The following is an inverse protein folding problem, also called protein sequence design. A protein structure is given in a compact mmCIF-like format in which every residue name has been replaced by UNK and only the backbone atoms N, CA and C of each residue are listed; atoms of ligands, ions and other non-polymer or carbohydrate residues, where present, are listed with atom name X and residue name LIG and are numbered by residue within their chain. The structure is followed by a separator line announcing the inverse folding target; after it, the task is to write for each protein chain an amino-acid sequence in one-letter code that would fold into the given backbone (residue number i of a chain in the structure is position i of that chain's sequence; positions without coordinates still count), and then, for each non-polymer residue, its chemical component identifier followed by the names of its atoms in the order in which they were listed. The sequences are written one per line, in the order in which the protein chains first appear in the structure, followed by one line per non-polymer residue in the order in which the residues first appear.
data_IF_075622568262
#
_entry.id   IF_075622568262
#
_cell.length_a   1.000
_cell.length_b   1.000
_cell.length_c   1.000
_cell.angle_alpha   90.00
_cell.angle_beta   90.00
_cell.angle_gamma   90.00
#
_symmetry.space_group_name_H-M   'P 1'
#
loop_
_entity.id
_entity.type
_entity.pdbx_description
1 polymer ?
#
# COMPACT_ATOMS: atom_id res chain seq x y z
N UNK A 1 -3.44 -21.44 -6.15
CA UNK A 1 -3.26 -21.49 -7.95
C UNK A 1 -3.27 -22.64 -8.49
N UNK A 2 -4.73 -22.51 -8.82
CA UNK A 2 -5.18 -23.82 -9.68
C UNK A 2 -4.62 -24.20 -10.67
N UNK A 3 -4.02 -23.56 -11.61
CA UNK A 3 -3.83 -23.59 -12.93
C UNK A 3 -2.57 -24.22 -13.58
N UNK A 4 -1.64 -24.18 -12.16
CA UNK A 4 -0.58 -24.96 -12.19
C UNK A 4 -0.55 -26.70 -11.59
N UNK A 5 -1.74 -26.81 -11.25
CA UNK A 5 -2.03 -28.06 -10.86
C UNK A 5 -2.53 -28.78 -11.91
N UNK A 6 -3.28 -28.39 -12.52
CA UNK A 6 -4.53 -28.47 -13.41
C UNK A 6 -3.32 -28.46 -15.01
N UNK A 7 -1.84 -27.69 -14.94
CA UNK A 7 -1.70 -28.16 -16.41
C UNK A 7 -1.55 -29.71 -16.90
N UNK A 8 -1.72 -29.89 -17.78
CA UNK A 8 -1.55 -31.15 -18.71
C UNK A 8 -0.19 -31.02 -18.75
N UNK A 9 0.61 -30.70 -19.45
CA UNK A 9 1.74 -29.83 -20.33
C UNK A 9 3.13 -30.56 -19.40
N UNK A 10 2.83 -29.99 -18.42
CA UNK A 10 4.03 -29.72 -17.56
C UNK A 10 4.61 -32.15 -16.46
N UNK A 11 5.56 -32.28 -16.00
CA UNK A 11 5.29 -33.30 -15.63
C UNK A 11 5.88 -32.78 -13.96
N UNK A 12 5.10 -33.35 -12.89
CA UNK A 12 5.25 -33.43 -11.46
C UNK A 12 6.71 -32.41 -10.61
N UNK A 13 7.43 -32.90 -11.68
CA UNK A 13 8.67 -31.97 -10.86
C UNK A 13 9.20 -30.89 -11.72
N UNK A 14 8.44 -30.45 -12.74
CA UNK A 14 8.99 -29.90 -13.58
C UNK A 14 7.68 -28.74 -13.15
N UNK A 15 6.70 -28.79 -12.55
CA UNK A 15 5.63 -28.32 -11.91
C UNK A 15 6.17 -27.89 -10.32
N UNK A 16 6.87 -28.70 -9.49
CA UNK A 16 8.05 -28.20 -8.29
C UNK A 16 8.74 -27.78 -8.37
N UNK A 17 9.74 -27.58 -9.75
CA UNK A 17 10.78 -26.40 -10.16
C UNK A 17 10.26 -25.05 -10.08
N UNK A 18 9.02 -24.68 -11.15
CA UNK A 18 8.34 -24.08 -11.42
C UNK A 18 7.55 -22.76 -10.51
N UNK A 19 7.50 -23.74 -9.20
CA UNK A 19 6.93 -23.14 -8.06
C UNK A 19 8.18 -22.74 -7.24
N UNK A 20 9.21 -23.23 -7.31
CA UNK A 20 9.90 -22.93 -6.11
C UNK A 20 11.01 -21.82 -7.10
N UNK A 21 10.88 -21.80 -8.75
CA UNK A 21 11.41 -20.73 -9.13
C UNK A 21 10.21 -19.11 -8.94
N UNK A 22 9.31 -19.33 -9.16
CA UNK A 22 8.36 -18.16 -8.58
C UNK A 22 8.33 -17.92 -6.91
N UNK A 23 8.50 -19.07 -6.14
CA UNK A 23 8.48 -18.71 -4.67
C UNK A 23 9.98 -17.82 -4.93
N UNK A 24 11.24 -17.80 -5.46
CA UNK A 24 12.18 -17.26 -5.33
C UNK A 24 12.51 -15.85 -6.06
N UNK A 25 11.36 -15.59 -7.38
CA UNK A 25 11.15 -14.94 -7.93
C UNK A 25 10.25 -13.64 -6.81
N UNK A 26 9.34 -14.26 -6.58
CA UNK A 26 8.31 -13.15 -5.68
C UNK A 26 9.24 -12.84 -4.69
N UNK A 27 10.13 -13.50 -3.70
CA UNK A 27 11.16 -13.18 -2.81
C UNK A 27 11.88 -12.08 -3.45
N UNK A 28 13.09 -12.01 -4.43
CA UNK A 28 13.63 -10.96 -4.83
C UNK A 28 12.78 -9.84 -5.32
N UNK A 29 11.33 -9.96 -5.73
CA UNK A 29 10.65 -8.97 -5.97
C UNK A 29 10.24 -8.01 -4.39
N UNK A 30 10.05 -9.32 -3.75
CA UNK A 30 9.90 -8.43 -2.51
C UNK A 30 10.65 -7.32 -1.58
N UNK A 31 11.83 -7.94 -1.59
CA UNK A 31 13.52 -7.15 -1.69
C UNK A 31 13.16 -5.81 -2.58
N UNK A 32 12.91 -5.60 -3.11
CA UNK A 32 13.01 -5.05 -4.18
C UNK A 32 12.20 -4.11 -3.90
N UNK A 33 10.87 -4.39 -4.13
CA UNK A 33 9.54 -3.04 -3.52
C UNK A 33 10.33 -3.09 -2.10
N UNK A 34 10.57 -3.66 -1.57
CA UNK A 34 11.00 -3.42 0.12
C UNK A 34 12.11 -2.05 -0.06
N UNK A 35 13.08 -2.68 -0.64
CA UNK A 35 14.27 -1.40 -1.02
C UNK A 35 13.77 0.10 -1.54
N UNK A 36 12.58 -0.24 -2.59
CA UNK A 36 11.87 1.37 -3.17
C UNK A 36 11.11 1.49 -2.36
N UNK A 37 10.18 1.16 -1.53
CA UNK A 37 9.80 1.84 -0.42
C UNK A 37 10.58 2.11 0.98
N UNK A 38 11.50 1.98 1.01
CA UNK A 38 12.47 2.99 2.03
C UNK A 38 12.70 3.81 1.37
N UNK A 39 12.97 4.00 -0.26
CA UNK A 39 13.60 5.16 -1.19
C UNK A 39 12.71 6.41 -1.29
N UNK A 40 11.11 5.86 -1.44
CA UNK A 40 9.99 6.46 -1.25
C UNK A 40 9.77 7.17 0.25
N UNK A 41 9.87 8.74 0.56
CA UNK A 41 9.56 9.65 1.77
C UNK A 41 7.87 9.60 1.64
N UNK A 42 6.97 8.00 2.11
CA UNK A 42 5.68 8.47 2.12
C UNK A 42 6.41 8.79 3.59
N UNK A 43 5.62 9.84 4.52
CA UNK A 43 5.90 9.92 6.04
C UNK A 43 5.37 8.64 6.51
N UNK A 44 5.75 7.64 7.56
CA UNK A 44 5.63 6.54 7.26
C UNK A 44 4.23 6.78 8.75
N UNK A 45 2.62 6.70 8.02
CA UNK A 45 1.84 6.53 8.42
C UNK A 45 2.15 5.69 10.35
N UNK A 46 1.91 6.22 11.02
CA UNK A 46 1.86 5.39 12.52
C UNK A 46 0.85 5.26 12.98
N UNK A 47 0.84 3.98 13.91
CA UNK A 47 -0.38 3.32 14.70
C UNK A 47 0.44 3.52 16.56
N UNK A 48 0.03 4.31 17.71
CA UNK A 48 -0.18 3.68 18.57
C UNK A 48 -0.70 2.59 19.07
N UNK A 49 -0.12 1.45 19.53
CA UNK A 49 -0.66 0.12 20.64
C UNK A 49 -0.30 0.07 21.54
N UNK A 50 -1.73 0.20 22.13
CA UNK A 50 -1.62 0.47 23.49
C UNK A 50 -1.47 1.46 24.12
N UNK A 51 -1.23 2.62 22.98
CA UNK A 51 -0.35 4.24 23.88
C UNK A 51 1.31 3.54 24.31
N UNK A 52 1.58 2.26 24.08
CA UNK A 52 3.58 1.96 24.63
C UNK A 52 4.10 1.66 23.22
N UNK A 53 3.54 1.17 22.43
CA UNK A 53 3.65 0.71 21.36
C UNK A 53 3.93 1.28 19.51
N UNK A 54 4.65 2.58 19.29
CA UNK A 54 4.66 2.90 17.57
C UNK A 54 4.83 2.05 16.72
N UNK A 55 3.97 1.68 15.79
CA UNK A 55 4.47 1.03 14.38
C UNK A 55 3.99 1.80 13.47
N UNK A 56 4.82 1.57 11.95
CA UNK A 56 4.48 1.94 10.91
C UNK A 56 3.09 1.01 10.54
N UNK A 57 2.61 1.61 9.84
CA UNK A 57 0.96 1.21 9.43
C UNK A 57 0.56 1.45 8.55
N UNK A 58 -0.08 0.63 7.41
CA UNK A 58 -0.88 0.46 6.26
C UNK A 58 -2.00 0.21 6.58
N UNK A 59 -2.95 1.24 6.24
CA UNK A 59 -4.47 1.32 5.70
C UNK A 59 -4.38 0.42 4.65
N UNK A 60 -5.03 -0.82 4.60
CA UNK A 60 -5.27 -1.52 3.31
C UNK A 60 -6.57 -2.15 3.09
N UNK A 61 -7.33 -1.24 2.08
CA UNK A 61 -8.75 -1.51 1.67
C UNK A 61 -8.97 -3.07 1.08
N UNK A 62 -7.50 -3.66 1.06
CA UNK A 62 -7.46 -4.89 0.14
C UNK A 62 -7.32 -6.12 1.38
N UNK A 63 -7.15 -5.85 2.47
CA UNK A 63 -7.22 -6.44 3.37
C UNK A 63 -8.65 -7.05 4.35
N UNK A 64 -9.35 -8.01 4.63
CA UNK A 64 -10.71 -7.69 5.26
C UNK A 64 -10.43 -7.47 6.67
N UNK A 65 -9.11 -7.81 7.01
CA UNK A 65 -9.14 -7.78 8.62
C UNK A 65 -7.87 -6.92 8.99
N UNK A 66 -7.85 -6.15 10.15
CA UNK A 66 -6.63 -6.07 10.58
C UNK A 66 -5.33 -6.60 11.38
N UNK A 67 -4.33 -6.96 10.99
CA UNK A 67 -3.35 -7.88 11.32
C UNK A 67 -2.15 -7.27 11.36
N UNK A 68 -1.74 -7.90 13.12
CA UNK A 68 -0.65 -7.70 14.04
C UNK A 68 0.49 -8.84 13.54
N UNK A 69 1.62 -8.83 13.37
CA UNK A 69 2.87 -9.82 13.16
C UNK A 69 3.02 -10.26 14.22
N UNK A 70 3.24 -11.71 14.23
CA UNK A 70 3.93 -12.34 15.75
C UNK A 70 5.27 -11.66 16.07
N UNK A 71 6.02 -11.07 15.30
CA UNK A 71 6.88 -10.37 16.04
C UNK A 71 6.87 -9.05 16.70
N UNK A 72 5.86 -8.17 16.19
CA UNK A 72 5.66 -6.91 16.52
C UNK A 72 4.36 -7.24 18.32
N UNK A 73 3.59 -7.92 17.92
CA UNK A 73 3.22 -8.58 19.39
C UNK A 73 3.98 -9.17 20.34
N UNK A 74 5.04 -10.09 19.95
CA UNK A 74 6.00 -10.48 20.94
C UNK A 74 6.72 -8.74 21.56
N UNK A 75 7.29 -7.90 20.75
CA UNK A 75 7.89 -6.61 21.58
C UNK A 75 6.29 -5.78 22.23
N UNK A 76 5.39 -5.98 21.38
CA UNK A 76 4.21 -5.34 23.02
C UNK A 76 3.77 -5.99 23.94
N UNK A 77 4.18 -7.41 24.05
CA UNK A 77 3.79 -8.14 25.33
C UNK A 77 5.39 -7.94 25.91
N UNK A 78 6.35 -7.80 25.49
CA UNK A 78 7.81 -6.84 26.18
C UNK A 78 7.23 -5.96 27.21
N UNK A 79 6.82 -4.94 26.55
CA UNK A 79 6.47 -3.56 27.26
C UNK A 79 5.15 -3.98 28.12
N UNK A 80 4.09 -4.21 27.43
CA UNK A 80 3.03 -4.89 28.40
C UNK A 80 1.78 -5.94 28.08
N UNK A 81 2.62 -6.94 29.37
CA UNK A 81 2.24 -8.19 29.86
C UNK A 81 0.84 -8.33 29.61
N UNK A 82 0.07 -7.42 29.58
CA UNK A 82 -1.75 -7.63 29.97
C UNK A 82 -2.60 -7.76 28.43
N UNK A 83 -1.91 -7.26 27.72
CA UNK A 83 -2.38 -8.08 26.06
C UNK A 83 -3.34 -9.22 26.35
N UNK A 84 -4.51 -8.81 26.10
CA UNK A 84 -5.44 -10.30 25.70
C UNK A 84 -5.04 -10.90 24.78
N UNK A 85 -4.73 -12.16 24.36
CA UNK A 85 -4.72 -13.14 23.10
C UNK A 85 -5.40 -14.02 23.37
N UNK A 86 -6.90 -13.86 22.50
CA UNK A 86 -7.53 -14.91 22.32
C UNK A 86 -7.14 -16.03 21.32
N UNK A 87 -7.71 -17.64 21.47
CA UNK A 87 -8.10 -18.42 20.29
C UNK A 87 -8.74 -17.61 19.31
N UNK A 88 -8.88 -18.33 18.07
CA UNK A 88 -10.31 -18.04 17.29
C UNK A 88 -11.26 -19.22 17.20
N UNK A 89 -12.46 -18.56 17.26
CA UNK A 89 -13.34 -19.70 17.35
C UNK A 89 -13.70 -20.99 15.80
N UNK A 90 -13.07 -20.07 15.03
CA UNK A 90 -12.71 -20.79 13.71
C UNK A 90 -10.99 -20.23 13.29
N UNK A 91 -10.07 -21.20 12.82
CA UNK A 91 -9.23 -20.46 11.91
C UNK A 91 -9.52 -19.82 10.82
N UNK A 92 -8.45 -18.97 10.36
CA UNK A 92 -8.87 -17.66 9.64
C UNK A 92 -7.82 -17.93 8.60
N UNK A 93 -8.46 -18.02 7.14
CA UNK A 93 -7.30 -18.36 6.04
C UNK A 93 -6.71 -16.95 5.54
N UNK A 94 -5.53 -16.59 5.55
CA UNK A 94 -5.24 -15.36 5.10
C UNK A 94 -4.55 -15.70 4.05
N UNK A 95 -5.06 -14.84 2.68
CA UNK A 95 -3.74 -15.03 1.32
C UNK A 95 -2.74 -14.08 1.56
N UNK A 96 -1.69 -14.19 1.89
CA UNK A 96 -0.82 -13.09 1.93
C UNK A 96 -0.01 -12.86 0.42
N UNK A 97 0.43 -11.51 0.12
CA UNK A 97 1.27 -11.03 -0.85
C UNK A 97 2.27 -11.85 -1.90
N UNK A 98 1.80 -12.56 -2.79
CA UNK A 98 2.79 -14.05 -3.32
C UNK A 98 1.91 -15.06 -3.09
N UNK A 99 0.95 -14.84 -2.52
CA UNK A 99 -0.34 -16.13 -2.47
C UNK A 99 0.43 -17.07 -1.65
N UNK A 100 1.01 -17.06 -0.61
CA UNK A 100 1.64 -17.40 0.66
C UNK A 100 0.19 -17.12 1.39
N UNK A 101 -0.40 -19.31 1.71
CA UNK A 101 -1.41 -19.05 2.72
C UNK A 101 -0.75 -19.17 3.75
N UNK A 102 -1.56 -18.17 4.94
CA UNK A 102 -0.73 -18.30 6.32
C UNK A 102 -2.43 -18.36 7.06
N UNK A 103 -2.41 -19.94 7.57
CA UNK A 103 -3.69 -19.84 8.79
C UNK A 103 -3.50 -19.02 9.93
N UNK A 104 -4.01 -18.11 10.15
CA UNK A 104 -4.21 -17.73 11.21
C UNK A 104 -5.16 -18.23 13.11
N UNK A 105 -5.08 -18.37 13.64
CA UNK A 105 -5.61 -18.89 14.91
C UNK A 105 -5.64 -18.22 15.66
N UNK A 106 -5.53 -17.12 16.10
CA UNK A 106 -5.39 -16.38 17.16
C UNK A 106 -5.67 -14.57 16.79
N UNK A 107 -5.85 -14.12 18.02
CA UNK A 107 -6.61 -12.66 18.20
C UNK A 107 -5.50 -11.90 18.98
N UNK A 108 -5.42 -10.87 18.91
CA UNK A 108 -5.19 -10.27 20.53
C UNK A 108 -5.92 -8.55 20.00
N UNK A 109 -6.73 -8.42 21.72
CA UNK A 109 -7.37 -7.40 22.01
C UNK A 109 -6.25 -5.99 22.16
N UNK A 110 -6.88 -5.25 21.08
CA UNK A 110 -5.73 -3.89 20.99
C UNK A 110 -6.24 -2.78 21.21
N UNK A 111 -6.09 -1.68 21.54
CA UNK A 111 -6.66 -0.55 21.59
C UNK A 111 -5.06 -0.10 20.49
N UNK A 112 -5.95 1.17 19.39
CA UNK A 112 -5.30 1.45 18.22
C UNK A 112 -5.53 2.88 17.90
N UNK A 113 -4.78 3.46 18.00
CA UNK A 113 -4.68 5.04 18.25
C UNK A 113 -3.85 5.44 16.66
N UNK A 114 -4.61 5.64 15.72
CA UNK A 114 -4.19 5.57 14.20
C UNK A 114 -3.83 7.69 14.21
N UNK A 115 -2.80 7.70 14.00
CA UNK A 115 -2.54 9.59 13.38
C UNK A 115 -2.55 10.49 12.20
N UNK A 116 -3.71 10.83 12.21
CA UNK A 116 -4.33 11.47 10.93
C UNK A 116 -3.96 12.72 10.99
N UNK A 117 -3.90 13.63 9.65
CA UNK A 117 -3.57 15.02 9.83
C UNK A 117 -4.80 16.09 10.35
N UNK A 118 -5.79 15.19 10.79
CA UNK A 118 -7.19 15.58 11.14
C UNK A 118 -7.26 15.54 12.70
N UNK A 119 -6.14 14.89 13.24
CA UNK A 119 -6.03 14.84 14.58
C UNK A 119 -6.01 13.06 14.77
N UNK A 120 -5.59 12.70 16.16
CA UNK A 120 -5.53 11.49 16.39
C UNK A 120 -7.16 10.41 16.74
N UNK A 121 -6.80 9.50 15.87
CA UNK A 121 -8.14 8.77 15.59
C UNK A 121 -8.15 6.89 16.80
N UNK A 122 -9.18 7.06 17.60
CA UNK A 122 -8.87 5.71 18.41
C UNK A 122 -10.52 5.30 18.46
N UNK A 123 -10.45 4.09 18.22
CA UNK A 123 -11.72 3.32 17.99
C UNK A 123 -12.42 3.38 20.21
N UNK A 124 -13.50 3.03 20.40
CA UNK A 124 -13.96 3.16 21.68
C UNK A 124 -13.36 2.07 22.51
N UNK A 125 -13.33 0.68 21.86
CA UNK A 125 -13.59 -0.48 22.60
C UNK A 125 -11.63 -1.16 21.88
N UNK A 126 -11.48 -2.08 22.25
CA UNK A 126 -10.31 -2.94 22.12
C UNK A 126 -10.65 -4.09 20.57
N UNK A 127 -10.16 -3.48 19.34
CA UNK A 127 -9.71 -4.03 18.11
C UNK A 127 -9.30 -5.31 18.06
N UNK A 128 -10.39 -6.43 18.13
CA UNK A 128 -9.75 -7.41 17.53
C UNK A 128 -8.68 -8.11 16.21
N UNK A 129 -7.43 -7.79 16.60
CA UNK A 129 -6.42 -7.44 15.50
C UNK A 129 -5.96 -9.35 15.57
N UNK A 130 -5.74 -9.89 14.45
CA UNK A 130 -5.15 -10.92 13.97
C UNK A 130 -4.04 -11.11 14.11
N UNK A 131 -3.47 -12.44 14.24
CA UNK A 131 -1.60 -12.47 14.59
C UNK A 131 -0.89 -13.25 13.68
N UNK A 132 -0.75 -12.92 12.75
CA UNK A 132 0.04 -13.48 11.44
C UNK A 132 1.24 -13.56 11.55
N UNK A 133 1.79 -14.63 11.10
CA UNK A 133 3.35 -14.98 10.42
C UNK A 133 3.23 -14.62 9.35
N UNK A 134 3.31 -13.25 9.48
CA UNK A 134 4.30 -12.43 8.38
C UNK A 134 5.30 -11.81 8.06
N UNK A 135 6.22 -11.67 7.40
CA UNK A 135 7.14 -10.95 7.11
C UNK A 135 7.20 -9.28 6.62
N UNK A 136 5.89 -8.68 7.56
CA UNK A 136 5.84 -7.33 6.72
C UNK A 136 6.03 -6.68 7.88
N UNK A 137 6.61 -5.46 8.15
CA UNK A 137 7.51 -4.54 9.22
C UNK A 137 6.38 -3.11 9.13
N UNK A 138 5.32 -3.39 8.33
CA UNK A 138 3.73 -2.68 9.03
C UNK A 138 2.75 -3.07 9.79
N UNK A 139 2.12 -2.36 10.68
CA UNK A 139 0.42 -2.84 10.97
C UNK A 139 -0.53 -2.56 10.17
N UNK A 140 -0.91 -4.19 9.96
CA UNK A 140 -2.13 -3.75 8.41
C UNK A 140 -3.38 -3.19 9.42
N UNK A 141 -4.38 -2.34 8.59
CA UNK A 141 -5.44 -1.46 9.02
C UNK A 141 -6.68 -2.36 7.98
N UNK A 142 -7.19 -2.97 8.03
CA UNK A 142 -8.14 -3.70 7.67
C UNK A 142 -9.70 -3.11 7.40
N UNK A 143 -10.32 -3.97 6.57
CA UNK A 143 -11.89 -3.49 6.49
C UNK A 143 -12.49 -3.24 7.65
N UNK A 144 -12.34 -3.74 8.13
CA UNK A 144 -12.99 -4.17 9.73
C UNK A 144 -12.73 -3.39 10.59
N UNK A 145 -11.51 -2.20 10.62
CA UNK A 145 -11.46 -0.98 11.38
C UNK A 145 -11.79 -0.25 10.49
N UNK A 146 -10.97 0.38 9.02
CA UNK A 146 -11.29 1.29 8.58
C UNK A 146 -13.19 1.67 8.47
N UNK A 147 -13.72 0.51 8.10
CA UNK A 147 -15.26 0.61 8.20
C UNK A 147 -15.90 1.39 9.38
N UNK A 148 -15.20 0.97 10.42
CA UNK A 148 -15.94 1.36 11.68
C UNK A 148 -15.11 2.80 11.59
N UNK A 149 -14.51 2.97 11.56
CA UNK A 149 -14.01 4.89 11.47
C UNK A 149 -14.34 5.36 10.36
N UNK A 150 -15.17 5.34 9.25
CA UNK A 150 -16.02 5.43 8.38
C UNK A 150 -15.50 5.97 7.17
N UNK A 151 -13.80 5.08 7.16
CA UNK A 151 -12.62 4.93 5.93
C UNK A 151 -13.05 3.84 5.12
N UNK A 152 -14.63 4.20 4.23
CA UNK A 152 -14.87 3.10 3.70
C UNK A 152 -14.62 3.56 1.99
N UNK A 153 -13.72 3.44 1.40
CA UNK A 153 -13.60 3.61 0.11
C UNK A 153 -14.75 3.21 -0.76
N UNK A 154 -15.24 2.19 -0.52
CA UNK A 154 -16.50 1.68 -1.16
C UNK A 154 -17.67 2.39 -1.62
N UNK A 155 -18.32 2.82 -0.34
CA UNK A 155 -19.04 3.75 0.04
C UNK A 155 -18.78 4.69 0.40
N UNK A 156 -17.97 5.36 0.24
CA UNK A 156 -17.41 6.77 -0.85
C UNK A 156 -17.76 7.18 -1.57
N UNK A 157 -17.39 6.09 -2.65
CA UNK A 157 -16.86 5.76 -3.81
C UNK A 157 -19.03 5.78 -4.79
N UNK A 158 -19.79 5.02 -3.85
CA UNK A 158 -21.13 4.82 -4.47
C UNK A 158 -21.97 6.62 -4.21
N UNK A 159 -21.26 7.15 -2.77
CA UNK A 159 -21.54 8.70 -3.15
C UNK A 159 -21.44 9.72 -4.07
N UNK A 160 -19.96 9.34 -4.57
CA UNK A 160 -19.58 10.05 -6.06
C UNK A 160 -20.60 9.80 -6.94
N UNK A 161 -21.53 8.80 -7.04
CA UNK A 161 -21.95 7.88 -8.60
C UNK A 161 -23.66 8.55 -8.11
N UNK A 162 -23.81 8.89 -7.07
CA UNK A 162 -25.53 9.42 -6.88
C UNK A 162 -25.21 10.99 -7.35
N UNK A 163 -24.50 11.32 -8.43
CA UNK A 163 -25.11 12.57 -9.16
C UNK A 163 -26.60 12.83 -9.75
N UNK A 164 -27.84 13.50 -8.47
CA UNK A 164 -28.90 14.06 -8.74
C UNK A 164 -29.53 14.28 -9.77
N UNK A 165 -30.12 13.88 -10.61
CA UNK A 165 -30.45 14.26 -11.82
C UNK A 165 -31.53 15.05 -10.83
N UNK A 166 -32.61 16.10 -11.46
CA UNK A 166 -33.27 16.59 -10.77
C UNK A 166 -33.50 17.53 -9.43
N UNK A 167 -32.62 18.63 -9.34
CA UNK A 167 -33.98 19.82 -8.97
C UNK A 167 -33.39 21.11 -9.29
N UNK A 168 -33.62 21.66 -10.19
CA UNK A 168 -33.06 23.10 -10.88
C UNK A 168 -32.38 22.83 -11.68
N UNK A 169 -32.65 23.36 -13.34
CA UNK A 169 -31.77 23.89 -14.37
C UNK A 169 -31.93 25.08 -13.90
N UNK A 170 -29.86 24.80 -12.69
CA UNK A 170 -29.17 25.89 -12.77
C UNK A 170 -27.93 25.95 -13.60
N UNK A 171 -27.49 26.05 -14.72
CA UNK A 171 -26.04 25.93 -15.65
C UNK A 171 -25.00 26.33 -14.35
N UNK A 172 -24.07 25.55 -13.93
CA UNK A 172 -23.63 26.07 -12.85
C UNK A 172 -22.01 27.04 -14.35
N UNK A 173 -22.18 26.82 -15.49
CA UNK A 173 -21.38 27.03 -16.08
C UNK A 173 -22.08 28.43 -16.57
N UNK A 174 -23.18 29.31 -16.32
CA UNK A 174 -23.62 30.88 -16.52
C UNK A 174 -21.99 31.56 -16.56
N UNK A 175 -21.00 31.04 -16.48
CA UNK A 175 -20.14 32.01 -16.65
C UNK A 175 -19.82 33.02 -18.11
N UNK A 176 -20.33 34.04 -17.44
CA UNK A 176 -20.13 35.13 -18.79
C UNK A 176 -19.05 35.02 -19.80
N UNK A 177 -18.90 34.59 -20.79
CA UNK A 177 -17.83 34.27 -21.13
C UNK A 177 -17.18 35.87 -21.50
N UNK A 178 -15.96 35.33 -20.23
CA UNK A 178 -14.88 36.36 -20.35
C UNK A 178 -14.39 35.71 -21.26
N UNK A 179 -13.96 36.43 -22.22
CA UNK A 179 -12.70 35.80 -23.02
C UNK A 179 -11.52 35.80 -22.36
N UNK A 180 -10.74 34.74 -22.30
CA UNK A 180 -9.58 34.77 -21.66
C UNK A 180 -8.74 35.62 -22.69
N UNK A 181 -7.75 36.66 -22.66
CA UNK A 181 -6.51 36.78 -23.50
C UNK A 181 -6.45 35.61 -24.37
N UNK A 182 -5.88 34.62 -25.00
CA UNK A 182 -5.11 34.02 -25.55
C UNK A 182 -4.00 34.82 -25.95
N UNK A 183 -3.11 34.54 -24.99
CA UNK A 183 -1.58 34.85 -25.35
C UNK A 183 -0.91 33.91 -25.79
N UNK A 184 -0.66 34.30 -27.58
CA UNK A 184 -0.32 33.41 -28.14
C UNK A 184 1.11 32.66 -28.18
N UNK A 185 0.85 31.84 -27.01
CA UNK A 185 2.17 30.93 -26.43
C UNK A 185 2.29 29.90 -27.75
N UNK A 186 3.32 29.67 -28.95
CA UNK A 186 3.47 29.22 -29.75
C UNK A 186 3.61 27.81 -28.73
N UNK A 187 2.66 26.64 -29.53
CA UNK A 187 3.01 24.96 -28.95
C UNK A 187 4.18 24.40 -29.84
N UNK A 188 5.05 24.04 -28.83
CA UNK A 188 6.24 23.43 -29.43
C UNK A 188 5.94 22.94 -30.34
N UNK A 189 6.54 22.45 -31.84
CA UNK A 189 6.21 21.64 -32.69
C UNK A 189 6.88 20.05 -32.20
N UNK A 190 6.36 18.82 -32.55
CA UNK A 190 7.10 17.87 -32.09
C UNK A 190 8.38 18.13 -32.64
N UNK A 191 9.19 18.19 -33.43
CA UNK A 191 10.07 18.68 -33.80
C UNK A 191 11.27 19.62 -32.97
N UNK A 192 10.56 20.67 -32.26
CA UNK A 192 11.08 21.28 -31.29
C UNK A 192 11.06 20.51 -29.71
N UNK A 193 10.77 19.69 -29.46
CA UNK A 193 10.30 18.91 -28.72
C UNK A 193 11.87 18.09 -28.37
N UNK A 194 11.89 17.51 -29.52
CA UNK A 194 12.16 15.83 -30.29
C UNK A 194 13.91 16.90 -30.27
N UNK A 195 14.23 17.79 -30.82
CA UNK A 195 15.88 19.21 -30.65
C UNK A 195 15.99 18.92 -29.21
N UNK A 196 14.73 19.59 -28.20
CA UNK A 196 15.41 20.12 -26.94
C UNK A 196 16.02 18.46 -25.89
N UNK A 197 15.10 17.35 -26.46
CA UNK A 197 15.34 15.74 -25.86
C UNK A 197 16.68 15.37 -26.17
N UNK A 198 16.72 15.74 -27.38
CA UNK A 198 18.51 15.34 -27.61
C UNK A 198 19.47 15.54 -27.14
N UNK A 199 19.59 17.10 -27.05
CA UNK A 199 20.25 18.33 -26.25
C UNK A 199 20.25 17.68 -25.03
N UNK A 200 19.12 17.32 -24.35
CA UNK A 200 19.25 16.81 -22.89
C UNK A 200 19.73 15.83 -22.97
N UNK A 201 19.99 14.78 -23.48
CA UNK A 201 20.76 13.42 -23.46
C UNK A 201 22.22 14.02 -24.33
N UNK A 202 22.25 14.57 -24.93
CA UNK A 202 23.79 15.15 -25.16
C UNK A 202 24.69 15.79 -23.84
N UNK A 203 24.01 16.57 -23.55
CA UNK A 203 24.28 16.90 -21.48
C UNK A 203 24.58 16.19 -20.84
N UNK A 204 23.70 14.97 -20.81
CA UNK A 204 23.98 14.22 -19.68
C UNK A 204 25.36 13.06 -20.24
N UNK A 205 25.28 12.90 -21.19
CA UNK A 205 26.56 12.01 -21.92
C UNK A 205 27.81 12.90 -21.63
N UNK A 206 27.97 13.82 -22.40
CA UNK A 206 29.00 14.88 -21.85
C UNK A 206 29.42 15.06 -20.60
N UNK A 207 28.60 15.40 -19.43
CA UNK A 207 28.50 15.21 -17.63
C UNK A 207 28.96 14.27 -17.69
N UNK A 208 28.70 12.81 -18.01
CA UNK A 208 28.93 11.74 -17.69
C UNK A 208 30.39 11.27 -18.33
N UNK A 209 30.70 11.86 -19.09
CA UNK A 209 32.43 11.80 -19.87
C UNK A 209 32.99 12.75 -18.84
N UNK A 210 32.92 13.46 -18.48
CA UNK A 210 33.39 14.58 -17.41
C UNK A 210 33.09 14.24 -16.41
N UNK A 211 32.56 13.27 -16.01
CA UNK A 211 32.85 12.77 -14.41
C UNK A 211 33.94 11.30 -14.15
N UNK A 212 33.98 10.79 -15.24
CA UNK A 212 35.18 9.67 -15.36
C UNK A 212 36.55 9.70 -15.18
N UNK A 213 37.41 11.42 -15.79
CA UNK A 213 37.85 12.04 -16.03
C UNK A 213 38.42 12.92 -14.72
N UNK A 214 37.88 12.34 -13.75
CA UNK A 214 38.20 13.02 -12.57
C UNK A 214 38.64 12.20 -11.48
N UNK A 215 38.35 11.04 -11.56
CA UNK A 215 39.09 10.03 -10.78
C UNK A 215 40.19 8.75 -11.08
N UNK A 216 40.94 10.04 -11.88
CA UNK A 216 42.35 9.17 -12.62
C UNK A 216 43.47 10.49 -12.68
N UNK A 217 42.98 11.40 -11.90
CA UNK A 217 44.31 12.22 -11.13
C UNK A 217 44.12 11.67 -9.00
#
# INVERSE_FOLDING_TARGET
MNWLNDCPVATDTEKVQLRKKLREASKARKSLVKRLTRLMTTASRTVAINGVLKLPCCPDSGSDHTIISRSHLAMLLDVDPSVLRLPLDSPVDILTYGAHPVVVKTKAMLHVLIHTAAGPVQPAEAVPCLVAETGDDEFIIGRDLLGTLGMDVDRQLEQLAVHREDRTSGNPFDLVATESPVLPGKVPTDDEVRVAVEQLWKCWMTELWSMDFRQTM
#
